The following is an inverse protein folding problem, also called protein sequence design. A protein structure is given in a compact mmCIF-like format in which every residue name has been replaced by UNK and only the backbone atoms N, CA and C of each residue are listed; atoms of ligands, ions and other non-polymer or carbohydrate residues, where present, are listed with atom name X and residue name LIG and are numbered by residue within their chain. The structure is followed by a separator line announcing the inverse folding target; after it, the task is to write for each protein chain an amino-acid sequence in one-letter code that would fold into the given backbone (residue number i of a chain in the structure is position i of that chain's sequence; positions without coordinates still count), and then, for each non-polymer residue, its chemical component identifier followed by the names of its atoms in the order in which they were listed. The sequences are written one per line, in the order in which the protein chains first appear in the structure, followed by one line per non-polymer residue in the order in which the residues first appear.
data_IF_453369436789
#
_entry.id   IF_453369436789
#
_cell.length_a   1.000
_cell.length_b   1.000
_cell.length_c   1.000
_cell.angle_alpha   90.00
_cell.angle_beta   90.00
_cell.angle_gamma   90.00
#
_symmetry.space_group_name_H-M   'P 1'
#
loop_
_entity.id
_entity.type
_entity.pdbx_description
1 polymer ?
#
# COMPACT_ATOMS: atom_id res chain seq x y z
N UNK A 1 -27.01 27.48 -36.38
CA UNK A 1 -26.17 28.24 -36.32
C UNK A 1 -24.30 27.92 -35.95
N UNK A 2 -23.75 28.07 -36.78
CA UNK A 2 -22.11 27.67 -36.57
C UNK A 2 -21.87 29.40 -36.29
N UNK A 3 -21.30 29.35 -34.61
CA UNK A 3 -20.33 30.92 -34.14
C UNK A 3 -19.77 30.70 -35.02
N UNK A 4 -19.12 31.87 -35.26
CA UNK A 4 -17.69 32.46 -35.66
C UNK A 4 -16.55 31.91 -34.49
N UNK A 5 -15.51 31.36 -35.06
CA UNK A 5 -14.66 30.90 -34.16
C UNK A 5 -14.08 32.17 -32.85
N UNK A 6 -13.88 32.98 -32.88
CA UNK A 6 -13.60 34.21 -31.93
C UNK A 6 -14.84 34.37 -30.57
N UNK A 7 -16.14 34.16 -31.56
CA UNK A 7 -17.29 34.82 -30.49
C UNK A 7 -17.11 32.83 -29.76
N UNK A 8 -17.00 31.94 -30.36
CA UNK A 8 -17.42 30.79 -29.66
C UNK A 8 -16.34 30.16 -28.87
N UNK A 9 -14.97 31.06 -28.66
CA UNK A 9 -13.94 30.76 -28.01
C UNK A 9 -14.06 31.93 -26.28
N UNK A 10 -14.95 33.14 -26.59
CA UNK A 10 -15.03 33.69 -25.74
C UNK A 10 -16.63 33.08 -24.66
N UNK A 11 -17.04 32.67 -25.67
CA UNK A 11 -18.59 31.98 -25.21
C UNK A 11 -18.05 30.96 -24.06
N UNK A 12 -17.33 30.06 -24.70
CA UNK A 12 -16.60 28.32 -23.79
C UNK A 12 -15.60 29.17 -22.48
N UNK A 13 -15.07 30.25 -22.47
CA UNK A 13 -14.58 30.83 -21.65
C UNK A 13 -15.30 31.23 -20.32
N UNK A 14 -16.57 31.80 -20.84
CA UNK A 14 -17.44 31.89 -20.03
C UNK A 14 -18.43 31.30 -19.43
N UNK A 15 -18.60 30.38 -20.15
CA UNK A 15 -19.25 28.67 -19.92
C UNK A 15 -18.47 27.80 -19.08
N UNK A 16 -16.39 28.10 -19.21
CA UNK A 16 -16.06 27.99 -18.17
C UNK A 16 -15.73 28.31 -16.84
N UNK A 17 -16.05 29.64 -16.35
CA UNK A 17 -15.99 30.01 -15.06
C UNK A 17 -17.65 30.23 -14.69
N UNK A 18 -18.55 30.07 -15.28
CA UNK A 18 -20.22 30.28 -14.91
C UNK A 18 -20.51 28.40 -14.03
N UNK A 19 -19.55 27.57 -14.71
CA UNK A 19 -19.82 25.75 -14.71
C UNK A 19 -18.93 25.69 -13.08
N UNK A 20 -18.23 26.71 -12.44
CA UNK A 20 -17.85 26.55 -10.87
C UNK A 20 -18.54 26.92 -10.26
N UNK A 21 -19.26 27.63 -10.66
CA UNK A 21 -20.51 28.28 -9.65
C UNK A 21 -21.66 27.07 -9.32
N UNK A 22 -21.88 26.39 -8.46
CA UNK A 22 -23.03 25.30 -7.91
C UNK A 22 -24.31 25.85 -8.27
N UNK A 23 -24.60 27.08 -8.56
CA UNK A 23 -26.06 27.79 -8.48
C UNK A 23 -26.12 27.93 -9.40
N UNK A 24 -24.82 28.19 -10.67
CA UNK A 24 -25.72 28.09 -12.04
C UNK A 24 -25.77 27.31 -12.56
N UNK A 25 -25.24 26.22 -12.40
CA UNK A 25 -25.41 25.56 -13.31
C UNK A 25 -26.81 24.47 -13.89
N UNK A 26 -27.66 25.07 -13.43
CA UNK A 26 -28.86 24.11 -13.82
C UNK A 26 -29.12 24.15 -15.25
N UNK A 27 -28.98 25.45 -15.94
CA UNK A 27 -29.27 24.90 -17.29
C UNK A 27 -28.32 24.16 -18.27
N UNK A 28 -27.27 23.73 -17.80
CA UNK A 28 -25.79 23.27 -18.19
C UNK A 28 -26.09 21.89 -18.03
N UNK A 29 -26.90 21.37 -17.12
CA UNK A 29 -26.95 19.97 -16.91
C UNK A 29 -28.62 19.33 -17.77
N UNK A 30 -28.13 19.23 -18.84
CA UNK A 30 -29.22 19.01 -19.81
C UNK A 30 -28.55 18.07 -21.16
N UNK A 31 -29.16 17.25 -21.46
CA UNK A 31 -28.64 16.40 -22.40
C UNK A 31 -27.79 16.91 -23.83
N UNK A 32 -28.39 17.84 -24.63
CA UNK A 32 -28.06 18.96 -25.33
C UNK A 32 -27.26 19.60 -25.22
N UNK A 33 -27.03 20.25 -23.53
CA UNK A 33 -25.70 21.27 -23.38
C UNK A 33 -24.26 19.83 -23.14
N UNK A 34 -24.76 18.96 -22.71
CA UNK A 34 -23.61 17.97 -22.35
C UNK A 34 -23.22 17.25 -23.96
N UNK A 35 -24.11 17.04 -25.15
CA UNK A 35 -23.23 16.52 -25.69
C UNK A 35 -23.08 17.62 -26.83
N UNK A 36 -23.72 18.80 -26.58
CA UNK A 36 -23.16 19.97 -27.26
C UNK A 36 -21.30 20.05 -27.15
N UNK A 37 -21.32 20.27 -25.66
CA UNK A 37 -19.85 20.56 -25.40
C UNK A 37 -19.12 18.85 -25.86
N UNK A 38 -19.39 18.21 -25.40
CA UNK A 38 -19.05 16.85 -26.02
C UNK A 38 -18.45 17.14 -27.66
N UNK A 39 -19.19 17.20 -28.58
CA UNK A 39 -19.50 17.25 -29.93
C UNK A 39 -18.08 17.85 -30.05
N UNK A 40 -18.22 19.29 -29.65
CA UNK A 40 -17.19 20.42 -29.70
C UNK A 40 -15.81 20.24 -29.45
N UNK A 41 -15.93 18.98 -28.95
CA UNK A 41 -14.45 17.96 -28.67
C UNK A 41 -13.76 16.86 -29.67
N UNK A 42 -14.81 16.53 -30.52
CA UNK A 42 -14.07 15.73 -31.39
C UNK A 42 -14.15 16.09 -32.79
N UNK A 43 -14.84 17.32 -33.66
CA UNK A 43 -14.87 17.80 -34.34
C UNK A 43 -13.03 18.10 -34.64
N UNK A 44 -12.50 16.94 -35.67
CA UNK A 44 -11.83 17.41 -36.66
C UNK A 44 -12.16 17.29 -38.18
N UNK A 45 -12.17 18.67 -38.63
CA UNK A 45 -12.40 18.94 -39.85
C UNK A 45 -11.74 18.45 -40.21
N UNK A 46 -11.58 17.43 -41.30
CA UNK A 46 -10.77 16.15 -41.85
C UNK A 46 -10.03 16.99 -43.32
N UNK A 47 -10.86 18.30 -43.58
CA UNK A 47 -11.24 18.91 -45.03
C UNK A 47 -9.81 20.09 -45.39
N UNK A 48 -9.54 20.17 -43.84
CA UNK A 48 -8.72 21.74 -43.89
C UNK A 48 -7.45 21.64 -43.26
N UNK A 49 -6.11 20.95 -43.17
CA UNK A 49 -5.24 21.24 -43.03
C UNK A 49 -4.74 22.83 -43.70
N UNK A 50 -5.23 24.02 -43.20
CA UNK A 50 -3.89 24.86 -43.22
C UNK A 50 -4.32 26.21 -42.07
N UNK A 51 -2.86 26.38 -41.27
CA UNK A 51 -2.66 27.15 -40.56
C UNK A 51 -3.92 28.15 -39.71
N UNK A 52 -4.13 27.33 -38.19
CA UNK A 52 -4.10 28.39 -37.11
C UNK A 52 -4.66 27.32 -35.46
N UNK A 53 -3.17 27.81 -34.94
CA UNK A 53 -3.57 27.06 -33.35
C UNK A 53 -4.83 27.36 -32.90
N UNK A 54 -5.34 28.34 -32.91
CA UNK A 54 -6.88 28.60 -32.94
C UNK A 54 -7.53 27.31 -32.48
N UNK A 55 -7.58 26.51 -33.16
CA UNK A 55 -8.90 25.06 -33.42
C UNK A 55 -8.41 24.53 -31.61
N UNK A 56 -7.25 24.15 -31.35
CA UNK A 56 -7.05 23.52 -30.23
C UNK A 56 -7.24 24.59 -28.67
N UNK A 57 -7.51 25.50 -28.79
CA UNK A 57 -7.41 26.42 -27.67
C UNK A 57 -9.23 26.61 -27.27
N UNK A 58 -10.23 26.30 -28.19
CA UNK A 58 -11.85 26.57 -27.36
C UNK A 58 -11.87 24.75 -27.55
N UNK A 59 -11.42 23.77 -27.93
CA UNK A 59 -11.45 22.75 -27.69
C UNK A 59 -11.00 22.43 -26.09
N UNK A 60 -10.24 22.86 -25.74
CA UNK A 60 -9.70 22.35 -23.95
C UNK A 60 -10.77 23.46 -23.07
N UNK A 61 -11.05 24.95 -24.36
CA UNK A 61 -12.14 25.21 -23.05
C UNK A 61 -13.40 24.90 -22.86
N UNK A 62 -14.03 23.76 -24.16
CA UNK A 62 -14.61 22.92 -24.34
C UNK A 62 -14.80 22.00 -22.99
N UNK A 63 -13.92 21.35 -23.00
CA UNK A 63 -13.43 19.95 -22.27
C UNK A 63 -13.33 20.87 -20.71
N UNK A 64 -12.87 21.89 -20.52
CA UNK A 64 -12.77 22.39 -19.34
C UNK A 64 -14.09 22.38 -18.00
N UNK A 65 -15.15 23.28 -19.11
CA UNK A 65 -16.17 23.45 -19.13
C UNK A 65 -17.04 22.06 -18.94
N UNK A 66 -17.04 21.34 -19.67
CA UNK A 66 -17.95 20.17 -19.65
C UNK A 66 -17.51 19.38 -18.19
N UNK A 67 -15.89 19.28 -17.89
CA UNK A 67 -15.28 18.65 -16.63
C UNK A 67 -15.88 19.60 -15.48
N UNK A 68 -15.96 20.94 -15.30
CA UNK A 68 -16.63 21.87 -14.28
C UNK A 68 -18.26 21.04 -13.79
N UNK A 69 -18.86 20.99 -14.77
CA UNK A 69 -20.31 20.47 -15.01
C UNK A 69 -20.35 19.45 -14.73
N UNK A 70 -19.63 18.71 -15.29
CA UNK A 70 -19.45 16.76 -14.39
C UNK A 70 -19.09 16.84 -13.37
N UNK A 71 -17.98 17.00 -13.01
CA UNK A 71 -17.70 17.49 -11.34
C UNK A 71 -18.75 17.96 -10.26
N UNK A 72 -19.15 19.12 -10.72
CA UNK A 72 -20.01 20.09 -9.57
C UNK A 72 -21.14 19.94 -9.47
N UNK A 73 -21.94 18.75 -10.34
CA UNK A 73 -23.27 18.01 -10.56
C UNK A 73 -23.23 16.80 -10.55
N UNK A 74 -24.07 16.16 -9.60
CA UNK A 74 -24.58 14.53 -9.73
C UNK A 74 -25.19 14.46 -10.69
N UNK A 75 -26.57 15.28 -11.04
CA UNK A 75 -27.24 14.99 -11.97
C UNK A 75 -26.56 15.04 -13.38
N UNK A 76 -25.76 15.88 -13.40
CA UNK A 76 -24.63 15.52 -14.53
C UNK A 76 -23.85 14.54 -15.00
N UNK A 77 -23.32 13.94 -13.76
CA UNK A 77 -22.90 12.69 -13.85
C UNK A 77 -23.80 11.49 -14.23
N UNK A 78 -24.67 11.61 -14.12
CA UNK A 78 -25.81 11.12 -14.29
C UNK A 78 -26.72 11.10 -15.16
N UNK A 79 -26.90 11.61 -15.81
CA UNK A 79 -26.95 12.17 -17.29
C UNK A 79 -25.76 11.69 -18.19
N UNK A 80 -24.44 12.39 -18.03
CA UNK A 80 -23.57 11.81 -18.88
C UNK A 80 -22.97 10.60 -18.96
N UNK A 81 -23.60 9.51 -17.88
CA UNK A 81 -23.33 8.07 -18.00
C UNK A 81 -24.91 7.21 -19.07
N UNK A 82 -25.95 8.20 -18.89
CA UNK A 82 -26.81 7.39 -19.93
C UNK A 82 -26.19 8.12 -21.42
N UNK A 83 -25.65 9.14 -21.40
CA UNK A 83 -25.13 9.42 -22.84
C UNK A 83 -24.09 8.73 -23.15
N UNK A 84 -23.70 7.68 -22.44
CA UNK A 84 -22.46 7.53 -22.58
C UNK A 84 -22.47 5.87 -23.41
N UNK A 85 -23.87 5.24 -22.90
CA UNK A 85 -24.20 4.03 -23.29
C UNK A 85 -24.74 4.47 -24.73
N UNK A 86 -25.12 5.88 -25.09
CA UNK A 86 -26.33 5.73 -26.49
C UNK A 86 -25.03 6.30 -27.92
N UNK A 87 -23.83 6.40 -27.36
CA UNK A 87 -23.10 7.02 -28.50
C UNK A 87 -21.44 6.57 -28.97
N UNK A 88 -20.91 5.58 -29.29
CA UNK A 88 -19.96 5.26 -29.50
C UNK A 88 -18.90 5.95 -29.72
N UNK A 89 -19.24 7.00 -29.80
CA UNK A 89 -17.56 8.05 -30.49
C UNK A 89 -17.05 9.14 -29.10
N UNK A 90 -17.75 8.92 -28.27
CA UNK A 90 -17.97 9.79 -27.18
C UNK A 90 -17.99 8.81 -25.96
N UNK A 91 -17.68 7.52 -25.73
CA UNK A 91 -17.63 7.00 -24.09
C UNK A 91 -16.23 6.79 -23.89
N UNK A 92 -15.22 7.18 -24.80
CA UNK A 92 -13.78 7.33 -23.74
C UNK A 92 -13.19 8.39 -22.66
N UNK A 93 -14.71 9.36 -22.99
CA UNK A 93 -13.95 11.15 -22.62
C UNK A 93 -15.05 11.41 -21.18
N UNK A 94 -15.75 11.42 -20.68
CA UNK A 94 -16.78 10.91 -19.74
C UNK A 94 -15.92 10.66 -18.82
N UNK A 95 -14.85 9.93 -18.77
CA UNK A 95 -14.14 8.87 -17.67
C UNK A 95 -13.02 9.58 -16.31
N UNK A 96 -12.80 11.04 -17.06
CA UNK A 96 -12.30 12.36 -15.83
C UNK A 96 -13.29 12.91 -14.80
N UNK A 97 -14.53 12.67 -14.95
CA UNK A 97 -15.74 13.29 -13.56
C UNK A 97 -16.38 12.61 -13.20
N UNK A 98 -16.35 11.29 -13.21
CA UNK A 98 -17.46 10.30 -12.50
C UNK A 98 -16.70 9.19 -11.57
N UNK A 99 -16.09 8.87 -10.66
CA UNK A 99 -16.12 8.23 -9.68
C UNK A 99 -16.88 7.61 -8.63
N UNK A 100 -17.95 8.56 -8.95
CA UNK A 100 -19.18 7.81 -7.77
C UNK A 100 -20.14 6.85 -8.04
N UNK A 101 -20.59 6.49 -9.30
CA UNK A 101 -21.67 5.73 -9.95
C UNK A 101 -21.06 4.31 -9.48
N UNK A 102 -21.87 3.57 -8.49
CA UNK A 102 -21.87 2.02 -8.53
C UNK A 102 -22.21 1.13 -8.84
N UNK A 103 -22.89 1.16 -10.05
CA UNK A 103 -23.64 0.67 -11.30
C UNK A 103 -23.39 0.51 -12.70
N UNK A 104 -21.87 0.76 -13.38
CA UNK A 104 -21.64 0.55 -14.38
C UNK A 104 -21.60 -1.10 -14.92
N UNK A 105 -22.77 -1.29 -16.01
CA UNK A 105 -22.73 -2.67 -16.48
C UNK A 105 -21.78 -3.10 -16.86
N UNK A 106 -21.29 -4.35 -16.54
CA UNK A 106 -19.96 -5.00 -17.10
C UNK A 106 -19.69 -4.67 -18.65
N UNK A 107 -20.59 -5.28 -19.22
CA UNK A 107 -20.07 -4.34 -20.90
C UNK A 107 -19.77 -3.09 -20.76
N UNK A 108 -20.46 -1.98 -20.03
CA UNK A 108 -19.58 -0.88 -20.67
C UNK A 108 -18.33 -0.99 -19.62
N UNK A 109 -18.06 -1.51 -18.62
CA UNK A 109 -16.82 -0.97 -17.99
C UNK A 109 -15.61 -2.52 -19.24
N UNK A 110 -15.89 -3.21 -19.44
CA UNK A 110 -14.93 -3.73 -20.50
C UNK A 110 -14.26 -3.05 -21.78
N UNK A 111 -15.47 -2.45 -22.58
CA UNK A 111 -15.41 -1.94 -23.06
C UNK A 111 -14.82 -0.28 -23.03
N UNK A 112 -15.07 0.07 -21.65
CA UNK A 112 -13.73 1.04 -21.40
C UNK A 112 -12.35 1.06 -21.18
N UNK A 113 -12.18 -0.45 -20.45
CA UNK A 113 -11.37 -0.53 -20.51
C UNK A 113 -10.65 -1.09 -21.46
N UNK A 114 -11.16 -1.18 -22.37
CA UNK A 114 -10.23 -1.58 -23.83
C UNK A 114 -9.90 -0.45 -24.23
N UNK A 115 -10.80 0.67 -24.47
CA UNK A 115 -10.53 1.72 -24.92
C UNK A 115 -9.54 2.93 -24.62
N UNK A 116 -9.77 2.97 -23.37
CA UNK A 116 -8.46 3.18 -21.78
C UNK A 116 -7.06 2.64 -22.33
N UNK A 117 -7.07 1.23 -22.42
CA UNK A 117 -5.46 0.43 -22.95
C UNK A 117 -4.89 0.76 -24.22
N UNK A 118 -5.86 1.09 -25.06
CA UNK A 118 -5.57 1.31 -26.64
C UNK A 118 -5.09 3.03 -26.42
N UNK A 119 -5.35 3.39 -25.85
CA UNK A 119 -5.47 4.77 -25.52
C UNK A 119 -3.75 5.00 -24.90
N UNK A 120 -4.43 3.97 -23.86
CA UNK A 120 -2.93 4.30 -22.92
C UNK A 120 -1.29 3.38 -24.15
N UNK A 121 -1.61 2.31 -24.95
CA UNK A 121 -0.56 1.87 -25.88
C UNK A 121 -0.13 2.72 -26.73
N UNK A 122 -1.18 3.79 -27.28
CA UNK A 122 -0.78 4.90 -28.27
C UNK A 122 0.16 5.96 -27.52
N UNK A 123 -0.50 6.43 -26.98
CA UNK A 123 0.55 7.35 -25.94
C UNK A 123 1.65 7.00 -25.51
N UNK A 124 1.94 5.59 -25.14
CA UNK A 124 3.42 5.14 -25.05
C UNK A 124 4.16 3.97 -26.15
N UNK A 125 3.16 4.59 -27.07
CA UNK A 125 4.15 3.82 -28.59
C UNK A 125 4.46 2.43 -28.11
N UNK A 126 3.45 1.51 -27.21
CA UNK A 126 3.43 0.35 -27.53
C UNK A 126 3.75 -0.29 -28.34
N UNK A 127 5.19 -1.42 -28.54
CA UNK A 127 5.52 -2.40 -29.42
C UNK A 127 5.29 -3.85 -28.99
N UNK A 128 4.02 -4.62 -29.74
CA UNK A 128 3.99 -5.75 -29.69
C UNK A 128 4.69 -6.54 -30.19
N UNK A 129 5.11 -7.81 -29.41
CA UNK A 129 6.04 -8.82 -29.98
C UNK A 129 4.99 -9.76 -30.26
N UNK A 130 5.12 -11.26 -29.17
CA UNK A 130 4.25 -12.00 -29.60
C UNK A 130 2.42 -11.56 -28.63
N UNK A 131 1.80 -12.98 -28.18
CA UNK A 131 0.48 -12.77 -27.40
C UNK A 131 0.54 -12.23 -26.05
N UNK A 132 0.28 -11.16 -25.90
CA UNK A 132 0.61 -10.35 -24.50
C UNK A 132 2.02 -10.54 -24.08
N UNK A 133 2.66 -10.15 -25.28
CA UNK A 133 4.04 -9.56 -25.09
C UNK A 133 4.26 -8.18 -25.60
N UNK A 134 4.73 -7.38 -24.31
CA UNK A 134 5.28 -5.71 -24.97
C UNK A 134 6.88 -5.63 -24.64
N UNK A 135 7.32 -5.53 -26.22
CA UNK A 135 8.76 -5.06 -26.29
C UNK A 135 8.85 -3.93 -25.80
N UNK A 136 10.26 -4.32 -25.04
CA UNK A 136 10.75 -2.38 -24.10
C UNK A 136 11.79 -2.82 -24.26
N UNK A 137 12.11 -1.24 -25.05
CA UNK A 137 13.34 -1.01 -25.38
C UNK A 137 14.06 -0.39 -24.30
N UNK A 138 14.74 -0.45 -23.13
CA UNK A 138 15.38 0.34 -22.09
C UNK A 138 16.67 1.09 -23.08
N UNK A 139 17.15 1.28 -23.77
CA UNK A 139 18.13 2.48 -25.00
C UNK A 139 17.46 3.08 -25.20
N UNK A 140 15.85 3.19 -25.16
CA UNK A 140 15.03 4.48 -26.34
C UNK A 140 14.80 5.73 -25.28
N UNK A 141 15.22 6.93 -25.89
CA UNK A 141 14.77 8.10 -25.23
C UNK A 141 13.96 7.84 -23.55
N UNK A 142 14.13 8.74 -22.90
CA UNK A 142 13.27 8.63 -22.01
C UNK A 142 11.56 9.45 -22.32
N UNK A 143 10.68 8.58 -22.16
CA UNK A 143 9.63 9.34 -22.08
C UNK A 143 9.11 10.18 -21.49
N UNK A 144 8.66 11.54 -22.26
CA UNK A 144 9.00 13.31 -22.25
C UNK A 144 7.59 13.27 -21.07
N UNK A 145 7.44 14.91 -20.17
CA UNK A 145 6.77 15.02 -19.41
C UNK A 145 5.04 15.01 -19.53
N UNK A 146 4.88 15.63 -21.24
CA UNK A 146 3.56 15.54 -21.48
C UNK A 146 2.94 14.01 -21.54
N UNK A 147 3.39 13.50 -21.93
CA UNK A 147 3.08 11.59 -22.57
C UNK A 147 3.41 10.92 -21.09
N UNK A 148 4.03 11.40 -20.25
CA UNK A 148 3.87 10.78 -18.77
C UNK A 148 2.65 11.35 -17.86
N UNK A 149 2.40 12.56 -18.45
CA UNK A 149 1.31 12.93 -17.59
C UNK A 149 -0.26 12.39 -18.29
N UNK A 150 0.43 12.43 -19.44
CA UNK A 150 -1.36 11.59 -20.19
C UNK A 150 -1.52 10.19 -19.44
N UNK A 151 -0.67 9.49 -19.68
CA UNK A 151 -0.17 7.88 -19.22
C UNK A 151 -1.16 8.00 -17.34
N UNK A 152 -0.40 8.95 -17.03
CA UNK A 152 -1.14 8.80 -15.29
C UNK A 152 -2.32 9.07 -15.34
N UNK A 153 -3.22 9.72 -16.24
CA UNK A 153 -4.86 10.19 -15.98
C UNK A 153 -5.38 8.86 -16.52
N UNK A 154 -5.30 8.20 -18.11
CA UNK A 154 -5.43 7.22 -18.20
C UNK A 154 -4.85 5.88 -16.93
N UNK A 155 -4.45 5.71 -15.92
CA UNK A 155 -3.71 5.04 -15.21
C UNK A 155 -4.91 5.15 -13.74
N UNK A 156 -5.71 6.01 -13.66
CA UNK A 156 -5.68 7.44 -12.20
C UNK A 156 -7.38 6.49 -12.89
N UNK A 157 -7.93 6.75 -14.31
CA UNK A 157 -9.28 6.03 -14.83
C UNK A 157 -9.51 4.53 -14.58
N UNK A 158 -8.35 3.98 -15.34
CA UNK A 158 -8.28 2.50 -15.16
C UNK A 158 -8.67 2.33 -14.31
N UNK A 159 -7.98 2.77 -13.06
CA UNK A 159 -8.15 2.43 -11.48
C UNK A 159 -9.23 1.66 -11.08
N UNK A 160 -9.56 3.47 -11.15
CA UNK A 160 -11.04 3.58 -10.83
C UNK A 160 -12.40 3.13 -11.66
N UNK A 161 -12.21 2.53 -12.43
CA UNK A 161 -13.17 1.52 -13.10
C UNK A 161 -12.90 0.04 -13.05
N UNK A 162 -11.77 -0.07 -12.95
CA UNK A 162 -11.35 -1.68 -12.76
C UNK A 162 -11.34 -2.01 -11.00
N UNK A 163 -11.70 -0.84 -10.06
CA UNK A 163 -11.48 -1.30 -8.55
C UNK A 163 -12.14 -2.19 -8.33
N UNK A 164 -13.64 -2.72 -8.27
CA UNK A 164 -14.15 -3.79 -7.80
C UNK A 164 -13.79 -5.03 -8.82
N UNK A 165 -12.94 -4.90 -9.81
CA UNK A 165 -12.81 -6.41 -11.01
C UNK A 165 -12.41 -7.55 -9.84
N UNK A 166 -11.35 -7.69 -9.20
CA UNK A 166 -10.61 -8.35 -8.97
C UNK A 166 -11.25 -9.59 -7.89
N UNK A 167 -12.62 -9.11 -7.59
CA UNK A 167 -13.59 -10.08 -7.24
C UNK A 167 -14.39 -11.01 -7.77
N UNK A 168 -14.25 -10.88 -8.68
CA UNK A 168 -16.02 -11.29 -10.14
C UNK A 168 -14.94 -12.14 -10.23
N UNK A 169 -15.78 -13.17 -11.00
CA UNK A 169 -15.36 -14.41 -11.88
C UNK A 169 -15.61 -13.66 -13.36
N UNK A 170 -14.46 -13.78 -14.39
CA UNK A 170 -14.12 -13.37 -15.39
C UNK A 170 -14.28 -14.30 -16.35
N UNK A 171 -15.11 -14.47 -17.50
CA UNK A 171 -14.98 -15.40 -18.64
C UNK A 171 -13.59 -15.18 -19.35
N UNK A 172 -13.39 -15.95 -20.68
CA UNK A 172 -12.06 -15.82 -21.00
C UNK A 172 -11.94 -14.67 -22.03
N UNK A 173 -12.97 -13.97 -22.62
CA UNK A 173 -13.14 -12.84 -23.59
C UNK A 173 -12.46 -11.92 -22.41
N UNK A 174 -13.32 -11.93 -21.24
CA UNK A 174 -12.63 -10.38 -20.59
C UNK A 174 -11.25 -10.60 -19.54
N UNK A 175 -10.83 -12.16 -19.59
CA UNK A 175 -10.00 -12.73 -18.97
C UNK A 175 -8.61 -12.06 -19.96
N UNK A 176 -8.77 -12.34 -21.38
CA UNK A 176 -7.95 -11.65 -22.26
C UNK A 176 -7.81 -10.61 -22.39
N UNK A 177 -8.68 -9.76 -22.77
CA UNK A 177 -8.82 -8.23 -22.25
C UNK A 177 -7.82 -7.97 -21.13
N UNK A 178 -8.22 -8.72 -20.11
CA UNK A 178 -7.43 -8.08 -18.62
C UNK A 178 -5.63 -8.13 -18.82
N UNK A 179 -5.86 -9.79 -19.52
CA UNK A 179 -4.08 -9.97 -19.63
C UNK A 179 -3.21 -9.22 -20.48
N UNK A 180 -3.85 -8.58 -21.52
CA UNK A 180 -3.50 -7.87 -22.83
C UNK A 180 -3.41 -6.36 -21.69
N UNK A 181 -4.23 -5.88 -21.21
CA UNK A 181 -3.86 -4.71 -20.07
C UNK A 181 -2.80 -4.84 -19.16
N UNK A 182 -2.51 -6.33 -18.40
CA UNK A 182 -1.12 -6.24 -17.57
C UNK A 182 -0.23 -6.18 -18.18
N UNK A 183 0.01 -6.85 -19.44
CA UNK A 183 0.83 -6.70 -20.41
C UNK A 183 1.46 -5.03 -21.00
N UNK A 184 0.36 -4.28 -20.95
CA UNK A 184 0.41 -3.09 -21.36
C UNK A 184 0.99 -2.45 -19.49
N UNK A 185 0.82 -2.69 -18.33
CA UNK A 185 0.76 -2.18 -17.13
C UNK A 185 2.28 -2.48 -16.88
N UNK A 186 2.46 -3.88 -17.62
CA UNK A 186 3.83 -4.38 -17.62
C UNK A 186 5.33 -3.61 -17.80
N UNK A 187 4.74 -3.18 -19.01
CA UNK A 187 5.81 -1.69 -19.68
C UNK A 187 5.45 -0.64 -19.19
N UNK A 188 4.29 0.11 -18.80
CA UNK A 188 5.14 1.21 -17.86
C UNK A 188 5.64 0.96 -16.82
N UNK A 189 5.85 -0.16 -16.15
CA UNK A 189 6.91 0.10 -14.70
C UNK A 189 7.73 -0.06 -15.28
N UNK A 190 8.73 -0.66 -17.00
CA UNK A 190 10.15 -0.65 -16.94
C UNK A 190 10.32 0.65 -18.09
N UNK A 191 9.56 0.98 -18.61
CA UNK A 191 9.54 2.36 -19.40
C UNK A 191 10.66 3.78 -18.71
N UNK A 192 11.27 4.06 -19.20
CA UNK A 192 12.36 5.35 -18.82
C UNK A 192 11.58 6.58 -19.10
N UNK A 193 11.37 7.16 -17.97
CA UNK A 193 10.21 8.44 -18.04
C UNK A 193 11.50 9.63 -17.74
N UNK A 194 10.98 11.14 -18.11
CA UNK A 194 11.78 12.37 -17.96
C UNK A 194 11.96 12.92 -16.30
N UNK A 195 12.59 12.26 -15.05
CA UNK A 195 12.53 12.64 -13.79
C UNK A 195 12.10 11.42 -13.18
N UNK A 196 13.16 11.35 -12.23
CA UNK A 196 12.29 10.37 -10.88
C UNK A 196 11.37 10.23 -10.13
N UNK A 197 10.93 11.45 -9.65
CA UNK A 197 9.76 11.66 -9.24
C UNK A 197 8.42 11.48 -9.82
N UNK A 198 8.51 11.15 -11.44
CA UNK A 198 7.36 10.92 -12.14
C UNK A 198 7.45 9.89 -13.09
N UNK A 199 8.41 8.93 -12.74
CA UNK A 199 8.83 7.87 -12.81
C UNK A 199 7.93 7.05 -11.68
N UNK A 200 8.85 7.27 -10.87
CA UNK A 200 7.60 6.79 -9.28
C UNK A 200 6.06 6.83 -9.17
N UNK A 201 5.70 8.17 -10.00
CA UNK A 201 4.76 8.41 -9.61
C UNK A 201 3.34 7.30 -10.70
N UNK A 202 4.57 7.09 -12.07
CA UNK A 202 4.00 6.34 -13.06
C UNK A 202 3.46 4.43 -12.73
N UNK A 203 4.69 4.50 -12.02
CA UNK A 203 5.32 3.46 -11.82
C UNK A 203 3.60 2.60 -10.39
N UNK A 204 3.65 3.62 -9.53
CA UNK A 204 2.59 3.80 -8.23
C UNK A 204 0.88 3.41 -8.86
N UNK A 205 1.12 4.43 -9.44
CA UNK A 205 -0.35 4.56 -10.46
C UNK A 205 -0.64 3.02 -11.16
N UNK A 206 0.48 2.19 -11.62
CA UNK A 206 0.73 1.27 -12.47
C UNK A 206 0.04 0.27 -11.75
N UNK A 207 0.63 0.06 -10.58
CA UNK A 207 0.45 -1.34 -9.36
C UNK A 207 -0.71 -1.02 -8.97
N UNK A 208 -1.26 0.07 -8.86
CA UNK A 208 -2.65 0.38 -8.08
C UNK A 208 -3.95 -0.18 -9.23
N UNK A 209 -3.48 -0.15 -10.38
CA UNK A 209 -4.14 -0.79 -11.24
C UNK A 209 -4.21 -2.44 -11.41
N UNK A 210 -3.04 -2.66 -11.24
CA UNK A 210 -2.44 -4.24 -11.13
C UNK A 210 -2.97 -5.06 -10.24
N UNK A 211 -3.65 -4.00 -8.99
CA UNK A 211 -3.90 -4.62 -7.96
C UNK A 211 -5.40 -4.40 -7.75
N UNK A 212 -6.30 -4.39 -8.91
CA UNK A 212 -7.73 -4.45 -9.22
C UNK A 212 -8.00 -5.36 -10.13
N UNK A 213 -6.87 -6.09 -10.44
CA UNK A 213 -7.21 -7.25 -11.85
C UNK A 213 -7.47 -8.18 -10.95
N UNK A 214 -7.95 -9.18 -11.94
CA UNK A 214 -8.38 -10.54 -11.62
C UNK A 214 -6.90 -11.16 -11.53
N UNK A 215 -6.53 -12.29 -10.31
CA UNK A 215 -5.11 -12.72 -10.11
C UNK A 215 -4.70 -13.46 -11.40
N UNK A 216 -5.51 -14.54 -11.97
CA UNK A 216 -5.50 -15.50 -13.28
C UNK A 216 -4.94 -14.64 -14.44
N UNK A 217 -5.03 -12.99 -14.41
CA UNK A 217 -4.42 -12.51 -15.73
C UNK A 217 -3.27 -11.66 -15.51
N UNK A 218 -2.38 -12.12 -14.44
CA UNK A 218 -1.15 -11.64 -14.00
C UNK A 218 -0.16 -12.80 -14.31
N UNK A 219 -0.78 -14.20 -14.95
CA UNK A 219 0.00 -14.56 -15.53
C UNK A 219 1.41 -14.34 -16.54
N UNK A 220 0.87 -13.34 -17.30
CA UNK A 220 1.37 -12.76 -18.15
C UNK A 220 2.35 -11.74 -17.45
N UNK A 221 2.74 -11.30 -16.45
CA UNK A 221 3.91 -10.87 -15.74
C UNK A 221 4.86 -11.28 -15.50
N UNK A 222 4.55 -12.65 -15.51
CA UNK A 222 5.79 -14.00 -15.45
C UNK A 222 6.55 -14.33 -16.40
N UNK A 223 5.26 -14.54 -17.45
CA UNK A 223 5.54 -15.31 -18.90
C UNK A 223 6.48 -14.70 -19.67
N UNK A 224 7.41 -14.82 -19.37
CA UNK A 224 8.03 -14.34 -20.92
C UNK A 224 9.23 -15.60 -21.47
N UNK A 225 8.87 -15.90 -22.55
CA UNK A 225 8.99 -17.64 -23.60
C UNK A 225 10.15 -16.80 -24.24
N UNK A 226 11.10 -17.84 -24.04
CA UNK A 226 12.39 -17.50 -24.69
C UNK A 226 13.28 -16.83 -24.82
N UNK A 227 14.04 -16.09 -23.86
CA UNK A 227 15.65 -16.10 -24.00
C UNK A 227 16.53 -17.09 -22.79
N UNK A 228 17.08 -18.17 -23.66
CA UNK A 228 18.03 -18.79 -22.97
C UNK A 228 19.17 -17.81 -22.49
N UNK A 229 19.35 -17.34 -21.06
CA UNK A 229 20.20 -17.08 -20.02
C UNK A 229 19.32 -16.60 -18.78
N UNK A 230 19.74 -16.33 -17.91
CA UNK A 230 19.74 -15.98 -16.21
C UNK A 230 18.44 -14.68 -16.36
N UNK A 231 18.47 -14.25 -17.30
CA UNK A 231 17.82 -12.68 -17.10
C UNK A 231 15.96 -13.20 -17.27
N UNK A 232 15.35 -14.28 -17.30
CA UNK A 232 14.08 -14.76 -16.62
C UNK A 232 13.31 -13.90 -15.56
N UNK A 233 14.37 -14.50 -14.71
CA UNK A 233 13.93 -13.59 -13.07
C UNK A 233 13.82 -12.07 -12.70
N UNK A 234 14.69 -11.57 -13.70
CA UNK A 234 14.47 -10.06 -14.05
C UNK A 234 13.26 -9.24 -13.67
N UNK A 235 12.51 -9.75 -14.48
CA UNK A 235 11.18 -8.93 -14.27
C UNK A 235 10.43 -8.67 -13.07
N UNK A 236 10.34 -9.74 -12.41
CA UNK A 236 9.82 -9.48 -10.92
C UNK A 236 10.60 -8.98 -9.85
N UNK A 237 12.01 -9.11 -10.45
CA UNK A 237 12.78 -8.49 -9.88
C UNK A 237 12.59 -6.68 -10.03
N UNK A 238 11.88 -5.91 -10.69
CA UNK A 238 11.19 -4.66 -10.79
C UNK A 238 10.00 -4.05 -10.03
N UNK A 239 9.56 -5.25 -10.06
CA UNK A 239 8.58 -5.03 -8.60
C UNK A 239 9.06 -4.92 -7.55
N UNK A 240 9.92 -6.26 -6.89
CA UNK A 240 11.21 -5.86 -6.02
C UNK A 240 11.62 -4.41 -5.53
N UNK A 241 12.46 -3.95 -7.09
CA UNK A 241 13.00 -2.94 -6.50
C UNK A 241 12.18 -1.90 -6.52
N UNK A 242 10.65 -1.84 -7.05
CA UNK A 242 9.91 -0.51 -6.85
C UNK A 242 9.53 -0.88 -4.80
N UNK A 243 9.46 -2.13 -4.41
CA UNK A 243 9.75 -1.93 -3.14
C UNK A 243 10.51 -1.27 -2.29
N UNK A 244 11.89 -1.94 -2.28
CA UNK A 244 13.12 -1.27 -2.00
C UNK A 244 12.95 0.19 -1.99
N UNK A 245 12.56 0.72 -3.39
CA UNK A 245 12.84 2.36 -3.42
C UNK A 245 11.35 2.65 -2.84
N UNK A 246 10.03 2.32 -2.73
CA UNK A 246 8.78 2.62 -1.55
C UNK A 246 9.34 2.84 -0.61
N UNK A 247 9.38 2.11 0.23
CA UNK A 247 10.40 1.66 2.12
C UNK A 247 10.68 2.79 2.12
N UNK A 248 11.57 3.54 1.36
CA UNK A 248 12.16 5.13 1.63
C UNK A 248 11.70 6.46 1.53
N UNK A 249 10.40 6.46 1.57
CA UNK A 249 9.34 7.50 2.32
C UNK A 249 8.64 7.47 3.25
N UNK A 250 8.39 8.59 4.03
CA UNK A 250 8.02 8.91 4.65
C UNK A 250 6.23 9.70 5.11
N UNK A 251 5.89 10.25 3.76
CA UNK A 251 4.72 10.74 3.78
C UNK A 251 4.22 9.82 2.50
N UNK A 252 2.87 9.77 3.05
CA UNK A 252 1.73 8.94 2.29
C UNK A 252 2.30 7.16 2.16
N UNK A 253 2.64 6.80 2.91
CA UNK A 253 3.28 5.30 3.11
C UNK A 253 2.71 4.53 2.78
N UNK A 254 0.87 4.67 3.07
CA UNK A 254 -0.13 3.33 3.10
C UNK A 254 -0.53 3.40 1.46
N UNK A 255 -0.81 4.95 1.27
CA UNK A 255 -1.28 4.61 -0.23
C UNK A 255 -0.15 3.88 -1.93
N UNK A 256 1.40 4.15 -1.36
CA UNK A 256 2.22 3.52 -2.44
C UNK A 256 2.22 2.42 -1.82
N UNK A 257 2.48 1.83 -0.70
CA UNK A 257 2.70 0.55 0.22
C UNK A 257 1.54 -0.39 -0.04
N UNK A 258 0.52 -0.10 0.31
CA UNK A 258 -0.41 -1.10 0.85
C UNK A 258 -0.93 -1.89 -0.78
N UNK A 259 -1.40 -1.17 -1.62
CA UNK A 259 -1.24 -1.78 -3.12
C UNK A 259 -0.37 -2.46 -3.77
N UNK A 260 1.13 -2.93 -3.70
CA UNK A 260 2.18 -3.42 -3.69
C UNK A 260 2.16 -4.35 -2.82
N UNK A 261 2.27 -4.47 -1.63
CA UNK A 261 2.16 -5.48 -0.53
C UNK A 261 0.89 -6.62 -1.28
N UNK A 262 -0.03 -6.05 -1.29
CA UNK A 262 -1.23 -6.84 -1.59
C UNK A 262 -1.17 -7.82 -3.06
N UNK A 263 -0.69 -6.84 -3.81
CA UNK A 263 -0.10 -7.62 -5.14
C UNK A 263 0.85 -8.22 -5.11
N UNK A 264 1.92 -8.18 -4.45
CA UNK A 264 2.65 -9.42 -3.96
C UNK A 264 2.18 -10.12 -3.20
N UNK A 265 1.61 -10.53 -2.29
CA UNK A 265 0.59 -11.13 -1.27
C UNK A 265 0.54 -12.10 -2.23
N UNK A 266 -1.23 -11.61 -2.96
CA UNK A 266 -2.03 -12.40 -3.81
C UNK A 266 -1.24 -13.32 -5.13
N UNK A 267 -0.48 -12.61 -5.78
CA UNK A 267 0.88 -12.90 -6.54
C UNK A 267 1.41 -14.21 -5.72
N UNK A 268 2.00 -14.11 -4.64
CA UNK A 268 2.17 -15.11 -4.38
C UNK A 268 1.44 -16.46 -3.77
N UNK A 269 0.11 -15.95 -3.54
CA UNK A 269 -0.68 -17.67 -3.22
C UNK A 269 -1.18 -17.99 -4.77
N UNK A 270 -1.26 -17.34 -5.43
CA UNK A 270 -1.80 -17.63 -6.71
C UNK A 270 -0.59 -18.45 -7.59
N UNK A 271 0.65 -17.68 -7.97
CA UNK A 271 1.80 -18.52 -8.17
C UNK A 271 3.23 -18.86 -7.38
N UNK A 272 3.27 -20.41 -7.62
CA UNK A 272 4.47 -21.10 -6.49
C UNK A 272 5.61 -20.28 -6.46
N UNK A 273 6.13 -20.34 -8.01
CA UNK A 273 6.98 -20.04 -8.59
C UNK A 273 7.66 -18.37 -8.32
N UNK A 274 6.57 -17.55 -8.03
CA UNK A 274 6.60 -16.10 -7.68
C UNK A 274 7.08 -16.09 -6.23
N UNK A 275 6.19 -17.11 -5.17
CA UNK A 275 6.48 -17.36 -3.86
C UNK A 275 7.53 -17.58 -3.82
N UNK A 276 8.11 -18.69 -4.76
CA UNK A 276 9.50 -19.14 -3.95
C UNK A 276 10.99 -18.03 -4.36
N UNK A 277 10.70 -17.10 -5.81
CA UNK A 277 11.65 -16.61 -5.77
C UNK A 277 11.80 -15.37 -4.91
N UNK A 278 10.07 -14.67 -4.22
CA UNK A 278 10.01 -13.25 -3.33
C UNK A 278 10.63 -14.09 -2.27
N UNK A 279 10.56 -15.08 -1.80
CA UNK A 279 10.92 -15.94 -0.08
C UNK A 279 12.60 -15.67 -0.65
N UNK A 280 13.34 -16.25 -1.68
CA UNK A 280 14.79 -16.69 -1.41
C UNK A 280 15.43 -14.86 -1.43
N UNK A 281 14.64 -13.96 -1.94
CA UNK A 281 15.06 -12.31 -1.54
C UNK A 281 14.55 -11.55 -0.64
N UNK A 282 13.70 -11.91 0.07
CA UNK A 282 12.50 -11.25 1.60
C UNK A 282 13.45 -11.76 2.23
N UNK A 283 13.55 -12.93 1.99
CA UNK A 283 13.86 -14.30 3.64
C UNK A 283 14.79 -14.92 3.10
N UNK A 284 15.85 -15.32 2.66
CA UNK A 284 17.14 -15.32 2.32
C UNK A 284 17.35 -16.44 3.76
N UNK A 285 18.12 -17.74 3.70
CA UNK A 285 18.30 -18.52 4.76
C UNK A 285 19.26 -18.01 5.76
N UNK A 286 18.99 -17.90 6.72
CA UNK A 286 19.19 -16.92 8.04
C UNK A 286 20.79 -17.61 8.06
N UNK A 287 21.66 -16.50 8.31
CA UNK A 287 23.19 -16.78 8.76
C UNK A 287 23.68 -16.22 9.76
N UNK A 288 23.04 -14.75 10.13
CA UNK A 288 23.18 -14.12 11.68
C UNK A 288 21.96 -14.07 12.16
N UNK A 289 21.80 -14.92 13.50
CA UNK A 289 20.93 -14.95 14.33
C UNK A 289 20.50 -14.13 15.65
N UNK A 290 21.74 -13.32 15.84
CA UNK A 290 21.59 -12.92 17.25
C UNK A 290 21.31 -11.24 17.16
N UNK A 291 21.05 -10.85 15.92
CA UNK A 291 20.50 -8.98 16.30
C UNK A 291 19.23 -9.56 15.78
N UNK A 292 18.20 -8.48 16.17
CA UNK A 292 17.01 -8.60 15.96
C UNK A 292 16.13 -8.25 14.71
N UNK A 293 15.12 -9.45 14.61
CA UNK A 293 14.69 -9.14 13.13
C UNK A 293 14.57 -7.27 12.65
N UNK A 294 14.22 -6.86 12.97
CA UNK A 294 13.68 -5.84 12.80
C UNK A 294 14.51 -4.52 13.11
N UNK A 295 15.96 -4.81 13.31
CA UNK A 295 17.41 -3.81 13.06
C UNK A 295 17.89 -3.68 12.28
N UNK A 296 18.06 -4.75 11.47
CA UNK A 296 18.45 -4.44 10.24
C UNK A 296 18.08 -3.36 9.14
N UNK A 297 18.98 -3.43 7.79
CA UNK A 297 18.90 -2.82 6.93
C UNK A 297 18.10 -3.60 5.22
N UNK A 298 18.45 -4.81 5.77
CA UNK A 298 17.78 -5.73 4.43
C UNK A 298 16.10 -5.30 4.20
N UNK A 299 15.74 -5.57 3.09
CA UNK A 299 14.07 -5.54 2.99
C UNK A 299 13.71 -6.26 4.09
N UNK A 300 13.63 -7.63 4.53
CA UNK A 300 13.07 -8.32 5.71
C UNK A 300 12.94 -7.49 6.86
N UNK A 301 14.42 -6.72 7.17
CA UNK A 301 13.92 -6.51 8.77
C UNK A 301 13.27 -4.70 8.55
N UNK A 302 13.26 -4.40 7.40
CA UNK A 302 11.98 -3.13 6.83
C UNK A 302 10.95 -3.39 6.94
N UNK A 303 10.55 -4.50 6.26
CA UNK A 303 9.20 -5.09 6.20
C UNK A 303 8.35 -5.83 7.80
N UNK A 304 9.74 -6.36 8.71
CA UNK A 304 9.28 -7.02 9.73
C UNK A 304 9.03 -5.45 10.81
N UNK A 305 9.60 -4.83 10.72
CA UNK A 305 9.69 -3.04 11.19
C UNK A 305 8.35 -2.36 11.14
N UNK A 306 7.62 -2.89 9.91
CA UNK A 306 6.14 -2.17 9.47
C UNK A 306 4.91 -3.35 10.30
N UNK A 307 5.67 -4.29 10.82
CA UNK A 307 4.65 -5.25 11.29
C UNK A 307 4.00 -4.80 12.36
N UNK A 308 4.82 -3.64 13.21
CA UNK A 308 4.77 -2.94 14.46
C UNK A 308 4.35 -1.58 14.04
N UNK A 309 4.11 -1.02 12.66
CA UNK A 309 3.30 0.25 12.35
C UNK A 309 2.02 0.69 13.56
N UNK A 310 1.97 2.46 12.69
CA UNK A 310 0.92 2.96 13.60
C UNK A 310 -0.17 2.15 13.05
N UNK A 311 -0.37 2.52 11.69
CA UNK A 311 -0.75 2.34 10.81
C UNK A 311 -1.34 0.82 10.30
N UNK A 312 -2.69 0.09 11.00
CA UNK A 312 -3.10 -1.10 10.64
C UNK A 312 -3.17 -1.19 9.45
N UNK A 313 -3.58 -0.70 8.54
CA UNK A 313 -3.37 -1.52 6.89
C UNK A 313 -1.87 -1.96 6.78
N UNK A 314 -1.44 -1.31 6.89
CA UNK A 314 0.18 -1.02 6.41
C UNK A 314 1.22 -2.13 7.04
N UNK A 315 0.77 -2.45 8.44
CA UNK A 315 0.98 -3.13 9.72
C UNK A 315 0.56 -4.97 9.14
N UNK A 316 -1.08 -4.89 8.87
CA UNK A 316 -1.57 -6.07 8.25
C UNK A 316 -1.13 -6.81 6.99
N UNK A 317 -0.85 -5.90 5.89
CA UNK A 317 -0.54 -6.00 4.46
C UNK A 317 1.25 -6.68 4.77
N UNK A 318 2.09 -6.39 5.34
CA UNK A 318 3.60 -6.63 5.70
C UNK A 318 3.37 -7.80 6.43
N UNK A 319 2.76 -8.37 7.62
CA UNK A 319 2.11 -9.24 8.33
C UNK A 319 2.04 -10.83 7.48
N UNK A 320 0.71 -10.20 6.24
CA UNK A 320 0.41 -10.87 5.50
C UNK A 320 1.28 -11.74 4.93
N UNK A 321 2.13 -10.64 4.09
CA UNK A 321 2.78 -10.96 3.26
C UNK A 321 4.32 -12.08 3.44
N UNK A 322 4.63 -11.51 4.58
CA UNK A 322 5.42 -12.64 5.02
C UNK A 322 5.01 -13.52 5.75
N UNK A 323 3.85 -13.71 6.49
CA UNK A 323 3.32 -15.41 7.11
C UNK A 323 3.06 -15.82 5.42
N UNK A 324 2.45 -15.29 3.80
CA UNK A 324 2.21 -16.07 3.53
C UNK A 324 3.78 -16.63 2.06
N UNK A 325 4.34 -15.75 1.96
CA UNK A 325 5.82 -16.46 1.90
C UNK A 325 6.47 -17.51 2.82
N UNK A 326 6.14 -17.73 3.76
CA UNK A 326 6.21 -18.46 5.38
C UNK A 326 5.83 -20.12 4.59
N UNK A 327 4.75 -19.93 3.68
CA UNK A 327 3.63 -21.06 3.53
C UNK A 327 2.72 -21.07 4.38
N UNK A 328 1.96 -20.23 5.23
CA UNK A 328 1.54 -19.93 6.36
C UNK A 328 2.02 -21.45 7.28
N UNK A 329 3.39 -21.15 7.59
CA UNK A 329 3.44 -21.60 8.68
C UNK A 329 3.98 -20.66 9.95
N UNK A 330 3.23 -21.16 10.57
CA UNK A 330 3.24 -20.11 11.93
C UNK A 330 5.12 -20.53 12.38
N UNK A 331 5.35 -21.50 13.15
CA UNK A 331 7.36 -21.92 13.33
C UNK A 331 7.86 -21.10 11.98
N UNK A 332 8.01 -21.28 11.13
CA UNK A 332 8.84 -20.33 10.04
C UNK A 332 8.44 -19.01 9.96
N UNK A 333 7.68 -18.60 10.18
CA UNK A 333 6.94 -16.95 10.11
C UNK A 333 7.59 -16.44 11.16
N UNK A 334 7.36 -17.12 12.54
CA UNK A 334 8.23 -16.73 13.82
C UNK A 334 9.80 -16.62 13.58
N UNK A 335 10.48 -18.00 13.24
CA UNK A 335 11.67 -18.20 12.73
C UNK A 335 12.41 -16.72 12.08
N UNK A 336 11.37 -16.10 11.43
CA UNK A 336 12.37 -15.17 10.17
C UNK A 336 11.59 -14.06 11.09
N UNK A 337 10.28 -13.33 11.46
CA UNK A 337 10.02 -12.24 12.05
C UNK A 337 10.47 -12.07 13.37
N UNK A 338 10.51 -13.41 14.48
CA UNK A 338 10.43 -12.93 15.94
C UNK A 338 9.16 -12.98 16.41
N UNK A 339 8.71 -13.61 17.63
CA UNK A 339 7.58 -13.85 17.90
C UNK A 339 6.92 -12.72 18.68
N UNK A 340 7.69 -11.93 18.68
CA UNK A 340 6.78 -9.91 19.20
C UNK A 340 6.10 -9.55 18.63
N UNK A 341 6.59 -9.80 17.11
CA UNK A 341 6.55 -9.27 15.83
C UNK A 341 5.49 -10.03 14.91
N UNK A 342 5.40 -10.98 15.29
CA UNK A 342 4.43 -12.22 14.97
C UNK A 342 2.83 -11.59 15.38
N UNK A 343 2.93 -11.66 16.89
CA UNK A 343 1.83 -12.04 17.79
C UNK A 343 0.58 -11.17 17.25
N UNK A 344 1.05 -10.47 16.84
CA UNK A 344 -0.35 -8.97 16.33
C UNK A 344 -0.78 -9.74 14.96
N UNK A 345 -0.21 -10.91 14.82
CA UNK A 345 -1.07 -11.28 13.19
C UNK A 345 -1.47 -12.73 13.66
N UNK A 346 -0.94 -13.60 14.41
CA UNK A 346 -0.88 -14.68 15.02
C UNK A 346 -2.44 -14.77 15.87
N UNK A 347 -2.15 -14.07 16.98
CA UNK A 347 -3.64 -13.47 18.00
C UNK A 347 -4.85 -13.26 16.73
N UNK A 348 -4.85 -12.45 15.93
CA UNK A 348 -5.94 -12.18 14.83
C UNK A 348 -6.35 -13.17 14.22
N UNK A 349 -5.83 -14.54 14.04
CA UNK A 349 -6.10 -15.60 13.39
C UNK A 349 -6.11 -16.79 14.11
N UNK A 350 -6.02 -16.61 15.78
CA UNK A 350 -6.28 -17.90 16.56
C UNK A 350 -5.79 -19.10 16.05
N UNK A 351 -4.70 -19.00 15.83
CA UNK A 351 -3.82 -20.35 15.32
C UNK A 351 -3.59 -21.22 16.52
N UNK A 352 -3.35 -22.27 16.50
CA UNK A 352 -3.47 -23.28 17.50
C UNK A 352 -2.48 -23.31 18.34
N UNK A 353 -1.20 -23.39 16.99
CA UNK A 353 0.16 -23.26 17.91
C UNK A 353 0.45 -21.76 18.78
N UNK A 354 0.00 -20.44 18.19
CA UNK A 354 -0.07 -19.54 19.32
C UNK A 354 -1.03 -19.77 20.66
N UNK A 355 -2.20 -20.22 20.76
CA UNK A 355 -2.83 -20.85 21.76
C UNK A 355 -2.03 -21.49 22.92
N UNK A 356 -1.21 -22.66 22.33
CA UNK A 356 -0.68 -23.77 23.23
C UNK A 356 0.92 -22.64 23.61
N UNK A 357 1.34 -21.73 22.84
CA UNK A 357 2.40 -21.19 23.19
C UNK A 357 2.35 -19.49 24.45
N UNK A 358 0.59 -19.33 24.15
CA UNK A 358 0.64 -17.66 24.91
C UNK A 358 1.25 -17.97 25.87
N UNK A 359 1.06 -18.93 27.02
CA UNK A 359 1.15 -18.90 28.41
C UNK A 359 2.45 -18.60 28.93
N UNK A 360 3.35 -19.29 27.65
CA UNK A 360 4.80 -19.42 27.92
C UNK A 360 5.56 -18.38 27.43
N UNK A 361 5.24 -17.40 26.77
CA UNK A 361 5.75 -16.34 26.25
C UNK A 361 6.36 -15.20 27.05
N UNK A 362 7.22 -14.64 27.40
CA UNK A 362 7.73 -13.07 27.83
C UNK A 362 7.22 -12.03 27.02
N UNK A 363 6.58 -11.40 28.07
CA UNK A 363 5.39 -10.64 27.11
C UNK A 363 7.01 -9.46 26.94
N UNK A 364 7.89 -9.21 27.29
CA UNK A 364 8.94 -8.34 27.32
C UNK A 364 9.98 -8.65 26.35
N UNK A 365 10.27 -10.03 26.20
CA UNK A 365 11.27 -9.99 24.99
C UNK A 365 10.16 -11.17 23.67
N UNK A 366 8.99 -11.13 23.86
CA UNK A 366 8.51 -11.72 23.05
C UNK A 366 8.72 -13.04 22.26
N UNK A 367 9.49 -14.00 22.96
CA UNK A 367 10.23 -15.24 22.76
C UNK A 367 9.13 -16.49 23.68
N UNK A 368 9.18 -17.50 23.68
CA UNK A 368 9.01 -18.59 24.40
C UNK A 368 10.58 -18.63 25.39
N UNK A 369 10.48 -18.51 26.17
CA UNK A 369 11.99 -19.24 26.67
C UNK A 369 11.99 -20.03 27.79
N UNK A 370 13.32 -21.20 28.01
CA UNK A 370 13.01 -22.10 28.73
C UNK A 370 12.74 -22.05 29.82
N UNK A 371 12.25 -22.98 30.61
CA UNK A 371 11.79 -22.85 32.11
C UNK A 371 13.10 -22.82 33.11
N UNK A 372 12.81 -21.75 33.24
CA UNK A 372 14.19 -21.57 34.35
C UNK A 372 13.60 -22.23 35.09
N UNK A 373 14.70 -22.96 35.83
CA UNK A 373 14.59 -24.28 37.37
C UNK A 373 14.38 -22.83 38.24
N UNK A 374 13.34 -23.11 38.95
CA UNK A 374 12.75 -22.31 40.50
C UNK A 374 14.38 -21.67 40.88
N UNK A 375 14.38 -20.46 41.52
CA UNK A 375 15.27 -20.34 42.06
C UNK A 375 15.53 -20.46 44.01
N UNK A 376 14.35 -21.22 44.09
CA UNK A 376 14.34 -21.67 45.68
C UNK A 376 14.01 -23.14 45.07
N UNK A 377 14.73 -23.33 44.07
CA UNK A 377 14.51 -25.07 44.00
C UNK A 377 16.16 -25.52 44.52
N UNK A 378 15.81 -26.94 45.69
CA UNK A 378 16.66 -27.76 46.36
C UNK A 378 17.24 -26.66 47.38
N UNK A 379 16.72 -25.82 47.94
CA UNK A 379 16.89 -24.62 49.03
C UNK A 379 16.36 -25.32 50.29
N UNK A 380 16.85 -25.61 51.60
CA UNK A 380 16.07 -25.96 52.63
C UNK A 380 15.26 -24.88 52.99
N UNK A 381 14.10 -25.10 53.91
CA UNK A 381 13.08 -23.92 54.02
C UNK A 381 13.87 -22.39 55.06
N UNK A 382 14.94 -23.23 55.74
CA UNK A 382 15.61 -22.11 56.52
C UNK A 382 16.68 -21.37 55.29
N UNK A 383 17.30 -22.07 54.51
CA UNK A 383 17.73 -21.39 53.17
C UNK A 383 17.03 -20.49 52.50
N UNK A 384 15.48 -21.01 52.18
CA UNK A 384 14.69 -19.97 51.84
C UNK A 384 14.24 -18.59 52.85
N UNK A 385 14.06 -19.37 53.99
CA UNK A 385 13.98 -17.69 55.11
C UNK A 385 15.45 -16.40 54.62
N UNK A 386 16.03 -17.75 54.92
CA UNK A 386 17.17 -16.27 54.76
C UNK A 386 17.51 -15.82 53.47
N UNK A 387 17.24 -15.94 52.78
CA UNK A 387 17.33 -15.65 51.12
C UNK A 387 16.33 -14.45 50.97
N UNK A 388 14.95 -14.91 51.89
CA UNK A 388 13.39 -14.34 51.41
C UNK A 388 14.30 -12.82 52.54
N UNK A 389 14.88 -12.86 53.69
CA UNK A 389 15.18 -12.03 54.18
C UNK A 389 16.61 -11.06 53.71
N UNK A 390 16.88 -11.44 53.70
CA UNK A 390 18.42 -10.80 51.96
C UNK A 390 17.77 -9.90 51.25
N UNK A 391 16.41 -10.65 50.36
CA UNK A 391 15.93 -10.08 49.25
C UNK A 391 15.41 -8.70 49.66
N UNK A 392 14.17 -9.19 51.04
CA UNK A 392 13.40 -7.16 51.95
C UNK A 392 14.92 -6.38 51.85
N UNK A 393 15.76 -6.61 52.78
CA UNK A 393 16.64 -6.14 53.05
C UNK A 393 17.84 -5.16 51.74
N UNK A 394 17.53 -5.78 50.61
CA UNK A 394 17.99 -5.15 49.59
C UNK A 394 16.37 -4.15 48.74
N UNK A 395 15.70 -4.67 49.08
CA UNK A 395 14.46 -4.31 48.75
C UNK A 395 14.41 -2.22 49.51
N UNK A 396 14.73 -2.82 50.89
CA UNK A 396 14.77 -1.62 51.76
C UNK A 396 15.85 -0.92 51.32
N UNK A 397 16.84 -1.55 51.00
CA UNK A 397 18.56 -0.08 50.67
C UNK A 397 18.19 0.65 49.12
N UNK A 398 17.43 -0.39 48.21
CA UNK A 398 17.22 0.04 47.24
C UNK A 398 15.82 1.90 47.57
N UNK A 399 15.10 1.41 48.24
CA UNK A 399 13.64 2.01 48.57
C UNK A 399 14.27 3.38 49.53
N UNK A 400 15.64 3.43 50.58
CA UNK A 400 16.00 3.63 51.49
C UNK A 400 16.53 5.04 50.72
N UNK A 401 17.49 3.86 49.30
CA UNK A 401 18.40 5.40 48.44
C UNK A 401 17.33 5.75 47.31
N UNK A 402 16.01 5.73 47.20
CA UNK A 402 14.73 6.16 45.99
C UNK A 402 15.28 5.78 45.07
N UNK A 403 15.83 4.76 44.77
CA UNK A 403 15.83 3.94 43.24
C UNK A 403 14.80 3.29 42.98
N UNK A 404 14.28 2.93 43.74
CA UNK A 404 12.29 2.06 43.41
C UNK A 404 11.48 2.93 44.44
N UNK A 405 10.38 3.40 44.08
CA UNK A 405 9.23 3.89 44.97
C UNK A 405 7.92 2.83 44.57
N UNK A 406 7.46 2.07 46.04
CA UNK A 406 6.39 1.79 45.90
C UNK A 406 5.40 2.31 45.75
N UNK A 407 4.27 2.45 44.38
CA UNK A 407 2.93 2.94 44.34
C UNK A 407 1.81 2.12 44.31
N UNK A 408 0.84 2.66 44.57
CA UNK A 408 -0.29 2.22 44.77
C UNK A 408 -1.73 3.07 43.94
N UNK A 409 -2.61 2.57 43.55
CA UNK A 409 -3.53 2.84 42.93
C UNK A 409 -4.72 3.42 43.86
N UNK A 410 -4.99 4.83 44.09
CA UNK A 410 -6.05 5.36 44.81
C UNK A 410 -7.35 5.02 44.77
N UNK A 411 -8.00 5.18 45.58
CA UNK A 411 -9.63 4.74 45.04
C UNK A 411 -10.15 5.79 44.08
N UNK A 412 -9.28 6.58 43.93
CA UNK A 412 -10.02 7.47 42.27
C UNK A 412 -8.95 7.05 41.06
N UNK A 413 -8.33 5.67 41.02
CA UNK A 413 -7.76 5.48 39.65
C UNK A 413 -6.37 6.40 39.66
N UNK A 414 -5.86 7.31 40.31
CA UNK A 414 -4.77 8.02 40.25
C UNK A 414 -3.42 6.51 41.08
N UNK A 415 -2.50 7.29 40.53
CA UNK A 415 -1.35 6.07 41.09
C UNK A 415 -0.29 6.85 42.38
N UNK A 416 -0.30 6.71 43.30
CA UNK A 416 -0.25 7.69 44.54
C UNK A 416 0.64 7.00 45.34
N UNK A 417 2.37 7.19 45.80
CA UNK A 417 3.10 6.53 46.54
C UNK A 417 2.36 5.47 47.84
N UNK A 418 2.96 4.27 48.02
CA UNK A 418 2.15 3.47 49.19
C UNK A 418 3.05 3.83 50.68
N UNK A 419 2.54 5.49 51.18
CA UNK A 419 3.31 5.82 52.17
C UNK A 419 2.46 5.49 53.26
N UNK A 420 3.40 4.95 54.50
CA UNK A 420 2.60 3.95 55.90
C UNK A 420 2.62 2.91 56.04
N UNK A 421 2.51 1.91 55.32
CA UNK A 421 1.82 0.75 55.72
C UNK A 421 2.99 -0.23 55.61
N UNK A 422 4.16 0.27 55.09
CA UNK A 422 5.67 -1.07 54.87
C UNK A 422 5.92 -1.23 55.83
N UNK A 423 5.97 0.30 57.25
CA UNK A 423 7.19 0.11 58.38
C UNK A 423 6.86 -1.09 59.28
N UNK A 424 5.59 -1.92 59.10
CA UNK A 424 5.98 -3.36 59.82
C UNK A 424 6.24 -4.48 59.62
N UNK A 425 7.44 -4.49 58.84
CA UNK A 425 7.50 -5.78 58.41
C UNK A 425 9.58 -5.06 57.94
N UNK A 426 9.65 -4.05 58.88
CA UNK A 426 11.01 -3.93 59.38
C UNK A 426 11.49 -5.16 60.76
N UNK A 427 12.09 -6.27 59.91
CA UNK A 427 12.77 -7.16 60.84
C UNK A 427 13.85 -6.07 61.47
N UNK A 428 14.10 -5.99 63.08
CA UNK A 428 15.00 -5.15 63.48
C UNK A 428 16.31 -5.33 63.18
N UNK A 429 17.10 -4.75 62.70
CA UNK A 429 18.35 -5.01 62.27
C UNK A 429 19.26 -4.34 64.03
N UNK A 430 19.35 -5.22 64.53
CA UNK A 430 20.23 -5.23 65.82
C UNK A 430 21.40 -4.11 65.43
N UNK A 431 21.94 -3.02 65.33
CA UNK A 431 23.03 -2.75 65.39
C UNK A 431 23.98 -2.95 66.17
N UNK A 432 24.85 -3.64 66.00
CA UNK A 432 25.94 -3.93 66.75
C UNK A 432 27.12 -3.11 66.77
N UNK A 433 26.96 -1.89 67.63
CA UNK A 433 28.13 -1.06 67.92
C UNK A 433 29.34 -1.80 68.43
N UNK A 434 30.56 -1.34 67.09
CA UNK A 434 31.57 -1.70 67.53
C UNK A 434 32.30 -0.47 68.52
N UNK A 435 32.66 -0.53 69.99
CA UNK A 435 33.26 0.41 70.48
C UNK A 435 34.33 0.30 70.09
N UNK A 436 34.96 1.29 69.30
CA UNK A 436 36.44 1.59 69.54
C UNK A 436 36.87 2.74 69.88
N UNK A 437 37.19 2.90 71.44
CA UNK A 437 37.45 3.40 72.44
C UNK A 437 39.08 2.97 72.15
N UNK A 438 39.95 4.17 70.79
CA UNK A 438 41.49 4.18 71.21
C UNK A 438 41.33 5.26 72.52
N UNK A 439 42.32 4.31 73.35
CA UNK A 439 43.18 4.63 74.34
C UNK A 439 44.10 5.21 74.30
N UNK A 440 44.53 6.53 74.00
CA UNK A 440 45.97 7.40 74.45
C UNK A 440 47.15 7.26 75.08
N UNK A 441 48.23 6.50 75.13
CA UNK A 441 49.41 6.39 75.43
C UNK A 441 49.57 5.15 76.26
#
# INVERSE_FOLDING_TARGET
MRLQPGVLRVCLRTLRIISRDRKALSPLITDYAILTLARLRVEKNEEREEKYDHGEVWRKEAMKALCNVIYNSLKAQERASILRCAEHKTACFFSVGISETHSVCSSCQERSVCMLTAALEQCLEVCWGETHEVLTDLTAPPVCKEVTQCALEFLKTLFNITYSVHRQEVDEEAADLYRHLAAVLRHCLLVPCEGDDRKEELQGHTVNVLSALPLQCLDVLLSTTHLHSSFTHLHVVHNFFFLGTCCRFGHKLKEKLAPVLNLLTESSKAHKETRHYLRQQILPPLRDVEIRPEQGNTLRSKLVRLMTHVDTDIKHCAAVLLFVLCKENVSRFVKYTGYGNAAGLLAARDTEEYRQAKDRINLVTGRVEDEQPDPMEGMTEEEKEAEALRLINMFNKLSRNKIIQPMGVTTDGRLAPLCGQTRHIAVQEEEEEEDDSETEQ
#
